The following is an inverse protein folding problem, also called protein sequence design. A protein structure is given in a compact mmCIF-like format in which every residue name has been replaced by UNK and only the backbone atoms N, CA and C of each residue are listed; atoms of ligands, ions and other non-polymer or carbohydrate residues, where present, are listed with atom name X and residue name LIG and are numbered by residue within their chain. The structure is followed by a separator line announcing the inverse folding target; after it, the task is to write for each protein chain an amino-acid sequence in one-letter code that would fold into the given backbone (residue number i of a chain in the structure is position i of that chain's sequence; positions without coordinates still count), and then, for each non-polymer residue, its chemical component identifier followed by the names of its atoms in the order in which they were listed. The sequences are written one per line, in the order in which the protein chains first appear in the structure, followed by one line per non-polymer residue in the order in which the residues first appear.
data_IF_187181167663
#
_entry.id   IF_187181167663
#
_cell.length_a   1.000
_cell.length_b   1.000
_cell.length_c   1.000
_cell.angle_alpha   90.00
_cell.angle_beta   90.00
_cell.angle_gamma   90.00
#
_symmetry.space_group_name_H-M   'P 1'
#
loop_
_entity.id
_entity.type
_entity.pdbx_description
1 polymer ?
#
# COMPACT_ATOMS: atom_id res chain seq x y z
N UNK A 1 3.11 26.05 -13.29
CA UNK A 1 2.53 24.46 -13.85
C UNK A 1 1.00 23.80 -12.91
N UNK A 2 0.61 22.91 -13.69
CA UNK A 2 -0.61 22.45 -13.26
C UNK A 2 -0.45 21.52 -12.10
N UNK A 3 -1.11 21.24 -11.13
CA UNK A 3 -0.41 20.16 -9.99
C UNK A 3 -0.93 18.80 -10.64
N UNK A 4 -0.20 17.96 -9.95
CA UNK A 4 -0.27 16.37 -10.19
C UNK A 4 -1.44 15.91 -9.82
N UNK A 5 -2.18 15.22 -10.82
CA UNK A 5 -3.34 14.64 -10.02
C UNK A 5 -3.18 13.25 -9.43
N UNK A 6 -3.12 13.15 -8.36
CA UNK A 6 -3.22 11.30 -7.92
C UNK A 6 -4.33 11.02 -7.75
N UNK A 7 -5.00 9.42 -7.85
CA UNK A 7 -5.56 8.53 -7.39
C UNK A 7 -5.27 7.18 -6.75
N UNK A 8 -5.64 7.30 -5.31
CA UNK A 8 -4.77 6.34 -4.60
C UNK A 8 -5.58 5.46 -3.90
N UNK A 9 -5.62 4.47 -4.14
CA UNK A 9 -6.69 3.77 -3.83
C UNK A 9 -6.31 2.51 -2.85
N UNK A 10 -6.72 2.26 -1.43
CA UNK A 10 -6.57 0.55 -0.81
C UNK A 10 -7.65 0.00 -0.57
N UNK A 11 -7.26 -1.50 -0.84
CA UNK A 11 -7.99 -2.61 -0.75
C UNK A 11 -7.41 -3.58 -0.33
N UNK A 12 -8.18 -4.13 0.98
CA UNK A 12 -7.96 -5.83 1.42
C UNK A 12 -8.76 -6.57 0.59
N UNK A 13 -8.03 -7.40 -0.22
CA UNK A 13 -8.96 -8.28 -1.17
C UNK A 13 -9.83 -9.95 -0.37
N UNK A 14 -9.36 -9.80 1.25
CA UNK A 14 -9.59 -11.16 1.72
C UNK A 14 -9.41 -12.30 0.97
N UNK A 15 -7.95 -12.42 0.44
CA UNK A 15 -7.20 -13.01 -0.26
C UNK A 15 -7.77 -13.93 -1.58
N UNK A 16 -9.21 -13.07 -2.24
CA UNK A 16 -9.59 -13.71 -3.34
C UNK A 16 -9.48 -12.76 -4.63
N UNK A 17 -9.81 -13.00 -5.72
CA UNK A 17 -9.89 -12.50 -6.72
C UNK A 17 -10.66 -11.55 -6.79
N UNK A 18 -10.32 -10.39 -7.32
CA UNK A 18 -11.02 -9.30 -7.96
C UNK A 18 -12.17 -9.92 -8.81
N UNK A 19 -14.03 -9.36 -8.38
CA UNK A 19 -14.50 -9.59 -9.66
C UNK A 19 -14.35 -8.14 -10.81
N UNK A 20 -13.57 -8.41 -11.23
CA UNK A 20 -13.15 -7.27 -12.62
C UNK A 20 -14.14 -5.94 -12.86
N UNK A 21 -15.25 -6.62 -13.38
CA UNK A 21 -16.13 -5.91 -14.32
C UNK A 21 -16.65 -4.82 -13.09
N UNK A 22 -17.12 -5.41 -12.07
CA UNK A 22 -17.67 -4.97 -10.66
C UNK A 22 -17.09 -4.05 -10.29
N UNK A 23 -15.57 -4.00 -9.94
CA UNK A 23 -14.73 -3.52 -9.48
C UNK A 23 -14.82 -2.13 -10.35
N UNK A 24 -14.16 -2.57 -11.38
CA UNK A 24 -14.13 -1.15 -12.65
C UNK A 24 -15.30 -0.54 -12.51
N UNK A 25 -16.56 -1.07 -12.53
CA UNK A 25 -17.55 0.05 -12.52
C UNK A 25 -17.36 1.01 -11.41
N UNK A 26 -17.45 0.78 -10.27
CA UNK A 26 -17.30 1.56 -9.67
C UNK A 26 -15.55 2.05 -8.97
N UNK A 27 -14.53 1.71 -9.88
CA UNK A 27 -13.27 2.42 -9.51
C UNK A 27 -13.30 3.98 -8.98
N UNK A 28 -13.64 4.75 -9.79
CA UNK A 28 -13.75 5.85 -9.87
C UNK A 28 -14.77 6.70 -8.54
N UNK A 29 -15.56 6.41 -8.10
CA UNK A 29 -16.70 6.55 -7.76
C UNK A 29 -16.35 7.73 -6.58
N UNK A 30 -15.11 7.23 -5.42
CA UNK A 30 -14.61 8.39 -4.66
C UNK A 30 -14.05 9.57 -5.45
N UNK A 31 -14.22 9.70 -6.77
CA UNK A 31 -13.86 11.23 -7.53
C UNK A 31 -15.01 11.91 -7.68
N UNK A 32 -14.60 13.02 -8.08
CA UNK A 32 -15.95 14.12 -7.97
C UNK A 32 -16.33 13.88 -9.78
N UNK A 33 -17.62 13.78 -9.79
CA UNK A 33 -18.59 13.35 -10.49
C UNK A 33 -18.40 14.27 -11.84
N UNK A 34 -17.60 15.38 -11.56
CA UNK A 34 -18.13 16.70 -12.80
C UNK A 34 -16.33 17.01 -12.91
N UNK A 35 -16.09 16.20 -12.58
CA UNK A 35 -13.99 16.28 -13.01
C UNK A 35 -13.69 15.41 -13.90
N UNK A 36 -13.96 16.26 -15.29
CA UNK A 36 -13.40 15.33 -16.77
C UNK A 36 -12.37 14.77 -16.95
N UNK A 37 -11.16 14.97 -15.94
CA UNK A 37 -9.65 15.04 -16.48
C UNK A 37 -9.33 13.74 -15.65
N UNK A 38 -8.14 12.78 -16.95
CA UNK A 38 -8.45 11.81 -15.88
C UNK A 38 -6.94 11.91 -15.12
N UNK A 39 -6.47 10.96 -13.83
CA UNK A 39 -5.95 11.18 -12.92
C UNK A 39 -4.35 11.30 -13.36
N UNK A 40 -3.40 12.18 -13.38
CA UNK A 40 -1.91 11.91 -13.90
C UNK A 40 -1.33 9.99 -13.08
N UNK A 41 -1.60 9.78 -11.97
CA UNK A 41 -0.77 8.49 -11.73
C UNK A 41 -2.19 7.80 -10.77
N UNK A 42 -2.57 6.70 -11.04
CA UNK A 42 -3.05 5.62 -10.31
C UNK A 42 -1.68 4.44 -9.27
N UNK A 43 -2.55 4.85 -7.73
CA UNK A 43 -1.80 4.31 -6.83
C UNK A 43 -3.06 3.05 -6.47
N UNK A 44 -2.73 1.81 -6.43
CA UNK A 44 -3.12 0.70 -5.63
C UNK A 44 -2.60 0.51 -4.44
N UNK A 45 -3.13 0.08 -3.56
CA UNK A 45 -2.30 -0.48 -1.86
C UNK A 45 -3.01 -1.22 -2.00
N UNK A 46 -2.95 -2.72 -1.98
CA UNK A 46 -3.76 -4.03 -1.52
C UNK A 46 -3.35 -4.58 -0.22
N UNK A 47 -3.80 -5.52 0.17
CA UNK A 47 -3.99 -6.13 1.52
C UNK A 47 -4.69 -7.83 1.39
N UNK A 48 -3.94 -8.19 1.73
CA UNK A 48 -4.52 -9.76 1.45
C UNK A 48 -4.86 -10.42 0.37
N UNK A 49 -3.48 -9.90 -0.40
CA UNK A 49 -3.82 -10.20 -1.97
C UNK A 49 -3.78 -11.80 -2.67
N UNK A 50 -3.27 -12.60 -1.72
CA UNK A 50 -3.17 -13.66 -2.28
C UNK A 50 -3.79 -14.64 -1.10
N UNK A 51 -3.76 -16.34 -1.31
CA UNK A 51 -3.95 -17.16 -0.36
C UNK A 51 -2.38 -16.79 0.03
N UNK A 52 -2.10 -17.13 1.58
CA UNK A 52 -0.93 -17.15 2.31
C UNK A 52 0.24 -17.79 1.81
N UNK A 53 -0.18 -19.15 1.41
CA UNK A 53 0.56 -19.93 0.85
C UNK A 53 1.31 -19.41 -0.71
N UNK A 54 0.57 -18.71 -1.52
CA UNK A 54 0.92 -18.27 -2.87
C UNK A 54 1.59 -17.11 -2.42
N UNK A 55 1.03 -16.68 -1.57
CA UNK A 55 2.21 -15.08 -0.96
C UNK A 55 3.60 -15.34 -0.95
N UNK A 56 3.90 -16.78 -0.23
CA UNK A 56 5.16 -17.13 -0.15
C UNK A 56 5.48 -17.82 -0.66
N UNK A 57 5.17 -18.21 -1.92
CA UNK A 57 5.92 -18.70 -3.08
C UNK A 57 6.45 -17.85 -3.61
N UNK A 58 5.43 -16.70 -4.11
CA UNK A 58 5.43 -15.58 -4.53
C UNK A 58 5.98 -16.43 -6.32
N UNK A 59 5.96 -14.87 -6.80
CA UNK A 59 6.46 -15.03 -8.94
C UNK A 59 5.24 -15.43 -9.40
N UNK A 60 5.29 -16.23 -9.93
CA UNK A 60 4.10 -17.09 -11.27
C UNK A 60 2.59 -17.24 -10.20
N UNK A 61 2.39 -17.19 -8.92
CA UNK A 61 1.63 -17.71 -7.79
C UNK A 61 0.78 -16.46 -7.58
N UNK A 62 1.35 -15.44 -8.07
CA UNK A 62 0.98 -13.38 -7.58
C UNK A 62 0.30 -13.08 -8.91
N UNK A 63 0.89 -13.58 -10.17
CA UNK A 63 0.63 -12.77 -11.34
C UNK A 63 -1.40 -12.93 -11.61
N UNK A 64 -1.63 -14.18 -11.14
CA UNK A 64 -3.29 -14.24 -11.37
C UNK A 64 -4.30 -13.06 -10.36
N UNK A 65 -3.10 -12.78 -9.18
CA UNK A 65 -4.26 -11.69 -8.63
C UNK A 65 -3.73 -9.99 -9.11
N UNK A 66 -2.52 -9.64 -9.49
CA UNK A 66 -2.05 -8.46 -9.85
C UNK A 66 -2.90 -8.51 -11.15
N UNK A 67 -2.82 -9.43 -12.29
CA UNK A 67 -3.10 -9.08 -13.49
C UNK A 67 -4.78 -8.77 -13.49
N UNK A 68 -5.62 -9.39 -12.70
CA UNK A 68 -6.91 -8.60 -12.31
C UNK A 68 -6.62 -7.45 -11.83
N UNK A 69 -6.02 -7.35 -11.14
CA UNK A 69 -5.99 -6.00 -10.68
C UNK A 69 -5.76 -4.85 -11.75
N UNK A 70 -4.37 -4.84 -12.51
CA UNK A 70 -4.39 -4.13 -13.93
C UNK A 70 -5.71 -4.62 -14.77
N UNK A 71 -6.06 -5.22 -14.92
CA UNK A 71 -7.51 -5.49 -15.81
C UNK A 71 -8.25 -4.48 -15.73
N UNK A 72 -8.84 -4.22 -14.19
CA UNK A 72 -9.72 -3.22 -13.14
C UNK A 72 -9.33 -1.86 -13.34
N UNK A 73 -7.92 -1.52 -13.52
CA UNK A 73 -7.77 -0.43 -13.87
C UNK A 73 -7.80 0.43 -15.13
N UNK A 74 -6.91 -0.91 -15.92
CA UNK A 74 -7.60 -0.31 -17.61
C UNK A 74 -8.94 -0.39 -17.88
N UNK A 75 -10.31 -1.63 -17.13
CA UNK A 75 -11.61 -1.54 -18.12
C UNK A 75 -11.79 -0.10 -17.11
N UNK A 76 -11.68 -0.10 -16.08
CA UNK A 76 -12.50 1.75 -15.16
C UNK A 76 -12.08 2.91 -16.20
N UNK A 77 -10.55 2.70 -16.78
CA UNK A 77 -10.10 3.70 -17.69
C UNK A 77 -10.60 3.70 -18.42
N UNK A 78 -10.73 2.84 -19.84
CA UNK A 78 -11.47 2.68 -20.87
C UNK A 78 -12.76 2.87 -20.92
N UNK A 79 -14.11 2.98 -19.74
CA UNK A 79 -14.91 2.86 -19.77
C UNK A 79 -15.23 4.83 -19.21
N UNK A 80 -14.34 5.40 -19.12
CA UNK A 80 -14.14 6.91 -18.91
C UNK A 80 -13.58 7.69 -19.96
N UNK A 81 -12.38 7.56 -19.98
CA UNK A 81 -11.38 7.87 -21.31
C UNK A 81 -10.85 7.19 -22.21
N UNK A 82 -10.77 8.07 -23.23
CA UNK A 82 -9.91 7.29 -23.95
C UNK A 82 -8.03 7.42 -24.22
N UNK A 83 -7.35 6.77 -23.07
CA UNK A 83 -6.15 6.89 -22.88
C UNK A 83 -5.58 5.67 -22.26
N UNK A 84 -4.33 5.71 -22.27
CA UNK A 84 -3.42 4.77 -21.73
C UNK A 84 -3.05 4.91 -20.23
N UNK A 85 -2.50 4.14 -19.75
CA UNK A 85 -1.84 3.92 -18.22
C UNK A 85 -0.81 3.10 -18.72
N UNK A 86 0.51 3.57 -18.39
CA UNK A 86 2.02 2.64 -17.90
C UNK A 86 2.37 2.06 -16.44
N UNK A 87 1.93 0.82 -16.52
CA UNK A 87 2.50 -0.07 -15.03
C UNK A 87 3.90 0.22 -14.59
N UNK A 88 4.17 1.20 -13.76
CA UNK A 88 5.27 1.51 -13.63
C UNK A 88 6.28 0.53 -12.47
N UNK A 89 4.71 0.03 -11.49
CA UNK A 89 5.41 -0.81 -10.46
C UNK A 89 4.35 -1.90 -10.42
N UNK A 90 4.54 -3.14 -9.76
CA UNK A 90 4.11 -4.06 -9.28
C UNK A 90 5.24 -4.87 -8.42
N UNK A 91 4.28 -4.31 -7.56
CA UNK A 91 5.40 -5.13 -6.29
C UNK A 91 4.91 -5.50 -4.87
N UNK A 92 5.41 -6.60 -3.74
CA UNK A 92 5.20 -6.63 -2.76
C UNK A 92 6.16 -7.35 -1.58
N UNK A 93 5.60 -7.33 -0.33
CA UNK A 93 6.18 -8.05 0.79
C UNK A 93 5.11 -8.44 0.86
N UNK A 94 5.61 -10.04 0.95
CA UNK A 94 3.77 -10.94 1.87
C UNK A 94 2.64 -11.00 0.58
N UNK A 95 1.69 -11.00 1.57
CA UNK A 95 0.31 -10.48 1.05
C UNK A 95 -0.20 -8.82 0.73
N UNK A 96 1.04 -8.13 1.15
CA UNK A 96 1.00 -6.96 0.35
C UNK A 96 1.66 -6.22 -0.50
N UNK A 97 0.42 -5.91 -0.92
CA UNK A 97 0.86 -5.52 -2.19
C UNK A 97 1.06 -4.15 -3.23
N UNK A 98 1.87 -3.59 -3.56
CA UNK A 98 2.06 -2.11 -4.58
C UNK A 98 2.10 -2.15 -5.85
N UNK A 99 0.59 -1.42 -6.58
CA UNK A 99 0.96 -1.20 -7.77
C UNK A 99 0.98 0.66 -7.94
N UNK A 100 1.45 1.00 -9.25
CA UNK A 100 1.54 2.46 -9.83
C UNK A 100 1.49 2.40 -10.97
N UNK A 101 0.87 3.13 -11.75
CA UNK A 101 -0.02 3.21 -13.20
C UNK A 101 0.42 5.02 -13.12
N UNK A 102 1.00 5.06 -14.08
CA UNK A 102 1.23 6.74 -15.08
C UNK A 102 0.46 6.65 -16.14
N UNK A 103 -0.30 7.99 -16.33
CA UNK A 103 -0.92 8.20 -17.45
C UNK A 103 0.48 8.17 -18.69
N UNK A 104 0.49 7.69 -20.04
CA UNK A 104 1.44 7.81 -20.88
C UNK A 104 2.35 8.90 -20.71
N UNK A 105 1.74 10.03 -21.48
CA UNK A 105 2.75 11.37 -21.04
C UNK A 105 3.33 11.62 -19.73
N UNK A 106 2.67 11.08 -18.83
CA UNK A 106 3.37 11.85 -17.36
C UNK A 106 4.21 10.45 -16.91
N UNK A 107 4.14 9.19 -17.25
CA UNK A 107 5.09 8.38 -17.70
C UNK A 107 6.62 8.46 -18.41
N UNK A 108 6.33 9.17 -19.48
CA UNK A 108 7.63 9.81 -19.92
C UNK A 108 8.62 10.89 -19.04
N UNK A 109 7.81 11.58 -17.81
CA UNK A 109 8.66 12.41 -17.20
C UNK A 109 8.94 11.63 -16.03
N UNK A 110 8.99 10.12 -15.59
CA UNK A 110 9.46 9.82 -14.52
C UNK A 110 10.57 9.32 -15.00
N UNK A 111 11.79 9.80 -14.39
CA UNK A 111 13.22 9.84 -14.83
C UNK A 111 13.52 8.53 -13.92
N UNK A 112 13.01 7.81 -12.33
CA UNK A 112 13.91 7.42 -11.96
C UNK A 112 12.16 6.32 -10.86
N UNK A 113 12.48 5.18 -10.51
CA UNK A 113 11.50 4.54 -9.88
C UNK A 113 12.76 3.17 -9.03
N UNK A 114 12.24 3.45 -7.65
CA UNK A 114 12.88 2.61 -6.44
C UNK A 114 12.08 1.96 -5.50
N UNK A 115 12.50 0.90 -5.44
CA UNK A 115 11.16 -0.10 -4.80
C UNK A 115 11.75 -0.60 -3.11
N UNK A 116 11.40 -0.32 -2.51
CA UNK A 116 11.23 -0.98 -0.86
C UNK A 116 10.34 -1.85 -0.19
N UNK A 117 10.80 -3.17 0.37
CA UNK A 117 9.94 -3.85 1.10
C UNK A 117 10.48 -4.17 2.14
N UNK A 118 9.42 -4.78 3.29
CA UNK A 118 9.78 -4.90 4.83
C UNK A 118 8.68 -6.16 5.21
N UNK A 119 8.78 -6.92 5.99
CA UNK A 119 8.37 -7.86 6.42
C UNK A 119 7.62 -7.50 8.32
N UNK A 120 6.34 -7.79 8.61
CA UNK A 120 6.67 -7.63 10.47
C UNK A 120 6.73 -9.05 11.34
N UNK A 121 6.83 -8.64 12.10
CA UNK A 121 6.65 -10.05 13.04
C UNK A 121 8.02 -11.05 13.36
N UNK A 122 8.10 -12.49 13.39
CA UNK A 122 9.53 -12.86 13.73
C UNK A 122 10.08 -13.48 12.74
N UNK A 123 11.11 -12.73 12.26
CA UNK A 123 11.97 -12.93 11.33
C UNK A 123 11.40 -12.50 9.77
N UNK A 124 10.74 -11.54 9.91
CA UNK A 124 9.89 -10.64 9.02
C UNK A 124 9.24 -11.33 7.93
N UNK A 125 8.74 -13.12 8.45
CA UNK A 125 8.00 -13.78 7.99
C UNK A 125 6.59 -13.54 8.20
N UNK A 126 6.38 -12.79 8.46
CA UNK A 126 4.71 -12.11 8.63
C UNK A 126 3.83 -12.11 7.87
N UNK A 127 2.63 -12.34 7.80
CA UNK A 127 1.53 -12.46 6.25
C UNK A 127 1.52 -10.51 6.95
N UNK A 128 1.85 -9.56 7.31
CA UNK A 128 1.90 -8.38 7.44
C UNK A 128 3.05 -7.84 6.91
N UNK A 129 3.50 -6.52 6.61
CA UNK A 129 4.53 -5.70 5.84
C UNK A 129 3.84 -4.45 5.58
N UNK A 130 5.12 -4.06 4.90
CA UNK A 130 5.14 -2.75 3.80
C UNK A 130 5.98 -2.68 2.71
N UNK A 131 5.59 -2.59 1.84
CA UNK A 131 5.99 -2.33 0.43
C UNK A 131 5.93 -0.54 -0.28
N UNK A 132 6.99 -0.12 -0.55
CA UNK A 132 6.97 1.12 -1.06
C UNK A 132 7.85 1.17 -2.61
N UNK A 133 6.96 2.31 -3.11
CA UNK A 133 7.72 3.00 -4.57
C UNK A 133 8.25 4.20 -4.20
N UNK A 134 9.26 5.42 -4.78
CA UNK A 134 9.55 6.40 -5.15
C UNK A 134 9.85 6.77 -6.71
N UNK A 135 8.79 7.61 -6.49
CA UNK A 135 9.20 7.84 -8.25
C UNK A 135 9.87 8.97 -7.80
N UNK A 136 10.99 9.95 -8.90
CA UNK A 136 11.35 11.00 -9.26
C UNK A 136 10.82 11.41 -10.62
N UNK A 137 10.00 12.40 -10.21
CA UNK A 137 9.45 13.45 -11.38
C UNK A 137 9.92 14.20 -11.80
N UNK A 138 10.28 14.64 -13.37
CA UNK A 138 10.85 16.28 -13.70
C UNK A 138 10.36 16.86 -13.68
N UNK A 139 10.30 17.69 -13.12
CA UNK A 139 9.50 19.19 -13.28
C UNK A 139 10.46 20.15 -14.48
N UNK A 140 9.33 20.92 -15.29
CA UNK A 140 9.68 21.99 -15.92
C UNK A 140 10.36 23.22 -15.30
N UNK A 141 11.26 23.47 -16.45
CA UNK A 141 11.96 24.67 -16.50
C UNK A 141 13.42 24.88 -15.16
N UNK A 142 13.79 23.52 -15.24
CA UNK A 142 15.01 23.49 -14.47
C UNK A 142 15.50 21.79 -14.78
N UNK A 143 17.17 21.84 -15.66
CA UNK A 143 17.39 20.72 -16.04
C UNK A 143 17.52 19.66 -15.30
N UNK A 144 17.79 20.05 -13.98
CA UNK A 144 17.83 18.82 -12.63
C UNK A 144 16.85 19.18 -11.73
N UNK A 145 15.93 19.67 -12.05
CA UNK A 145 14.70 20.31 -10.92
C UNK A 145 13.35 18.24 -11.00
N UNK A 146 13.41 17.76 -10.11
CA UNK A 146 12.65 16.79 -9.65
C UNK A 146 11.92 16.89 -8.67
N UNK A 147 10.96 16.64 -8.11
CA UNK A 147 10.21 15.87 -7.31
C UNK A 147 9.95 15.05 -6.85
N UNK A 148 10.32 14.15 -5.65
CA UNK A 148 9.94 12.87 -5.25
C UNK A 148 8.35 12.64 -4.82
N UNK A 149 7.43 11.83 -5.51
CA UNK A 149 6.72 10.79 -4.96
C UNK A 149 6.78 9.77 -4.27
N UNK A 150 6.68 9.28 -2.97
CA UNK A 150 7.19 8.18 -2.11
C UNK A 150 5.60 7.69 -1.63
N UNK A 151 4.98 6.58 -2.64
CA UNK A 151 3.82 5.84 -2.14
C UNK A 151 4.34 4.64 -1.25
N UNK A 152 3.70 4.40 -0.28
CA UNK A 152 3.61 3.52 0.51
C UNK A 152 2.52 2.41 0.84
N UNK A 153 2.45 1.14 0.35
CA UNK A 153 1.42 0.10 0.90
C UNK A 153 1.79 -0.68 2.35
N UNK A 154 1.10 -0.51 2.77
CA UNK A 154 0.83 -1.20 4.59
C UNK A 154 -0.47 -2.04 4.91
N UNK A 155 0.24 -3.11 5.76
CA UNK A 155 -0.58 -4.24 6.71
C UNK A 155 -0.08 -3.99 7.75
N UNK A 156 -0.76 -3.47 8.78
CA UNK A 156 -0.34 -3.29 10.26
C UNK A 156 -0.98 -4.53 11.08
N UNK A 157 -0.43 -4.74 12.44
CA UNK A 157 -1.33 -5.41 12.97
C UNK A 157 -2.42 -5.75 13.49
N UNK A 158 -3.25 -6.47 13.58
CA UNK A 158 -5.15 -6.84 13.87
C UNK A 158 -4.92 -7.03 15.22
N UNK A 159 -6.36 -6.76 15.86
CA UNK A 159 -7.12 -6.79 16.96
C UNK A 159 -6.93 -5.32 17.55
N UNK A 160 -8.18 -5.17 18.07
CA UNK A 160 -8.65 -3.69 19.24
C UNK A 160 -7.19 -3.72 19.97
N UNK A 161 -6.58 -4.86 20.70
CA UNK A 161 -5.70 -4.38 21.66
C UNK A 161 -4.21 -3.95 20.98
N UNK A 162 -3.85 -4.61 19.82
CA UNK A 162 -2.45 -4.13 19.36
C UNK A 162 -2.41 -3.14 19.01
N UNK A 163 -2.58 -2.21 19.98
CA UNK A 163 -2.02 -0.47 19.05
C UNK A 163 -0.56 -0.20 19.48
N UNK A 164 -0.25 -0.51 20.15
CA UNK A 164 1.02 -0.63 20.56
C UNK A 164 2.05 -1.17 19.49
N UNK A 165 1.51 -2.27 18.96
CA UNK A 165 2.19 -3.39 17.85
C UNK A 165 1.86 -2.65 16.69
N UNK A 166 0.95 -2.03 16.22
CA UNK A 166 1.25 -0.73 15.12
C UNK A 166 1.82 0.29 14.97
N UNK A 167 1.85 0.95 16.39
CA UNK A 167 2.94 1.69 16.22
C UNK A 167 4.56 0.92 16.26
N UNK A 168 4.71 -0.01 16.68
CA UNK A 168 6.22 -0.58 16.64
C UNK A 168 6.10 -1.11 14.94
N UNK A 169 5.24 -1.27 13.87
CA UNK A 169 5.11 -1.60 12.92
C UNK A 169 5.52 0.05 11.80
N UNK A 170 4.89 1.03 12.34
CA UNK A 170 4.50 2.12 11.69
C UNK A 170 6.66 2.26 12.21
N UNK A 171 6.84 2.40 13.20
CA UNK A 171 8.68 2.57 13.92
C UNK A 171 9.40 1.97 12.08
N UNK A 172 9.03 0.59 12.68
CA UNK A 172 9.65 -0.28 11.38
C UNK A 172 9.68 0.06 10.24
N UNK A 173 8.72 0.71 9.62
CA UNK A 173 8.36 1.47 8.41
C UNK A 173 9.36 2.67 8.34
N UNK A 174 9.41 3.68 9.07
CA UNK A 174 10.44 4.31 9.19
C UNK A 174 11.94 4.42 9.12
N UNK A 175 12.53 3.26 10.29
CA UNK A 175 13.69 2.81 10.55
C UNK A 175 14.14 1.82 9.15
N UNK A 176 13.29 0.89 8.24
CA UNK A 176 13.63 -0.07 7.54
C UNK A 176 13.09 -0.20 6.22
N UNK A 177 12.24 0.66 5.90
CA UNK A 177 11.86 1.08 4.57
C UNK A 177 13.04 1.75 3.79
N UNK A 178 13.67 0.88 3.30
CA UNK A 178 15.15 1.97 2.75
C UNK A 178 15.02 1.60 1.45
N UNK A 179 15.47 2.86 0.52
CA UNK A 179 14.97 2.55 -0.95
C UNK A 179 16.62 2.65 -1.64
N UNK A 180 17.04 1.93 -2.17
CA UNK A 180 18.49 1.47 -3.13
C UNK A 180 17.80 1.70 -4.73
N UNK A 181 18.67 2.89 -5.32
CA UNK A 181 18.71 2.80 -7.07
C UNK A 181 19.60 2.31 -7.31
N UNK A 182 19.24 0.85 -8.25
CA UNK A 182 19.80 -0.06 -8.88
C UNK A 182 20.96 0.62 -9.33
N UNK A 183 22.55 0.19 -9.02
CA UNK A 183 23.40 0.47 -10.00
C UNK A 183 23.36 0.24 -11.19
N UNK A 184 23.38 1.38 -11.93
CA UNK A 184 22.97 1.04 -13.39
C UNK A 184 24.58 0.13 -13.91
N UNK A 185 24.05 -1.21 -14.27
CA UNK A 185 25.10 -1.44 -14.59
C UNK A 185 25.60 -0.99 -15.95
N UNK A 186 26.55 -0.61 -16.17
CA UNK A 186 26.84 -0.04 -17.73
C UNK A 186 26.55 -1.06 -18.77
N UNK A 187 25.64 -0.64 -19.98
CA UNK A 187 25.58 -1.18 -20.59
C UNK A 187 26.82 -0.63 -21.88
N UNK A 188 27.99 -1.32 -22.08
CA UNK A 188 28.74 -0.58 -22.91
C UNK A 188 30.21 -1.54 -22.66
N UNK A 189 30.22 -2.55 -23.87
CA UNK A 189 31.35 -3.26 -24.04
C UNK A 189 31.41 -4.67 -23.42
N UNK A 190 31.45 -5.53 -23.85
CA UNK A 190 31.26 -6.79 -24.59
C UNK A 190 33.25 -7.00 -24.98
N UNK A 191 34.05 -7.66 -23.74
CA UNK A 191 35.30 -7.90 -23.83
C UNK A 191 35.27 -8.91 -22.58
N UNK A 192 36.20 -10.27 -22.31
CA UNK A 192 36.11 -11.07 -22.02
C UNK A 192 37.48 -11.21 -21.51
N UNK A 193 37.57 -11.08 -19.97
CA UNK A 193 39.01 -11.86 -19.04
C UNK A 193 39.49 -10.73 -18.32
N UNK A 194 39.05 -10.69 -17.06
CA UNK A 194 39.90 -11.33 -15.97
C UNK A 194 39.42 -10.64 -14.70
N UNK A 195 39.34 -12.11 -14.20
CA UNK A 195 39.75 -12.14 -12.58
C UNK A 195 40.16 -11.04 -11.46
N UNK A 196 40.18 -11.00 -10.33
CA UNK A 196 40.39 -9.95 -9.35
C UNK A 196 40.51 -8.87 -9.61
N UNK A 197 39.47 -7.84 -9.73
CA UNK A 197 39.73 -6.28 -8.50
C UNK A 197 38.35 -6.05 -7.98
N UNK A 198 37.21 -6.77 -7.25
CA UNK A 198 36.18 -6.51 -7.02
C UNK A 198 36.61 -5.82 -5.14
N UNK A 199 37.28 -5.23 -4.77
CA UNK A 199 37.41 -4.90 -3.57
C UNK A 199 37.82 -3.33 -3.19
N UNK A 200 38.08 -2.77 -3.64
CA UNK A 200 38.50 -1.43 -3.34
C UNK A 200 37.84 -0.29 -4.01
N UNK A 201 36.41 -0.20 -3.92
CA UNK A 201 35.57 1.60 -4.14
C UNK A 201 34.63 1.71 -3.09
N UNK A 202 34.80 1.40 -1.97
CA UNK A 202 34.32 2.22 -0.60
C UNK A 202 35.08 2.62 0.08
N UNK A 203 34.98 4.21 -0.30
CA UNK A 203 35.60 5.46 -0.37
C UNK A 203 34.99 6.85 -1.02
N UNK A 204 33.37 6.78 -0.50
CA UNK A 204 33.33 8.25 -0.61
C UNK A 204 31.97 8.60 0.36
N UNK A 205 32.31 8.97 1.32
CA UNK A 205 31.73 9.61 2.43
C UNK A 205 31.15 11.02 1.85
N UNK A 206 30.42 11.18 1.07
CA UNK A 206 29.59 12.45 1.34
C UNK A 206 28.22 12.62 2.00
N UNK A 207 28.66 13.24 3.07
CA UNK A 207 28.03 13.60 4.04
C UNK A 207 26.47 13.72 4.30
N UNK A 208 26.01 14.04 2.62
CA UNK A 208 24.56 14.31 2.39
C UNK A 208 24.01 13.20 1.76
N UNK A 209 24.53 11.70 1.46
CA UNK A 209 23.84 10.78 1.01
C UNK A 209 22.85 10.10 1.62
N UNK A 210 22.96 10.64 2.98
CA UNK A 210 21.93 9.39 4.20
C UNK A 210 20.70 9.70 4.16
N UNK A 211 20.45 11.15 4.14
CA UNK A 211 19.05 11.41 4.55
C UNK A 211 18.04 11.03 3.23
N UNK A 212 18.16 10.47 2.37
CA UNK A 212 17.44 10.30 1.09
C UNK A 212 17.15 8.53 1.38
N UNK A 213 17.36 7.46 1.80
CA UNK A 213 17.23 6.86 1.64
C UNK A 213 16.08 6.13 2.69
N UNK A 214 15.71 6.42 3.39
CA UNK A 214 14.51 6.45 4.52
C UNK A 214 13.27 7.45 3.59
N UNK A 215 12.09 7.04 3.83
CA UNK A 215 10.56 7.51 3.68
C UNK A 215 10.27 8.61 3.99
N UNK A 216 10.98 9.50 4.82
CA UNK A 216 11.11 10.82 5.50
C UNK A 216 12.42 11.52 4.51
N UNK A 217 12.18 12.64 3.70
CA UNK A 217 13.40 13.42 3.41
C UNK A 217 12.81 14.94 2.63
N UNK A 218 13.68 15.63 2.59
CA UNK A 218 13.35 17.18 1.58
C UNK A 218 12.69 17.12 0.63
N UNK A 219 11.99 17.86 -0.36
CA UNK A 219 11.25 17.63 -1.71
C UNK A 219 10.93 16.66 -2.06
N UNK A 220 9.95 15.79 -0.90
CA UNK A 220 9.30 14.81 -1.45
C UNK A 220 7.66 14.99 -1.02
N UNK A 221 6.82 14.18 -1.28
CA UNK A 221 5.63 13.82 -1.20
C UNK A 221 5.71 12.58 -0.98
N UNK A 222 4.87 12.14 0.43
CA UNK A 222 4.93 10.95 0.45
C UNK A 222 3.32 10.83 1.45
N UNK A 223 2.98 9.58 0.36
CA UNK A 223 1.65 9.16 0.78
C UNK A 223 1.46 7.41 1.54
N UNK A 224 1.05 7.15 1.96
CA UNK A 224 0.84 5.90 3.18
C UNK A 224 -0.78 5.63 2.90
N UNK A 225 -0.91 4.39 2.39
CA UNK A 225 -2.15 3.93 2.57
C UNK A 225 -2.02 2.58 2.63
N UNK A 226 -3.39 1.64 3.29
CA UNK A 226 -3.50 0.43 3.54
C UNK A 226 -4.20 0.07 4.77
N UNK A 227 -4.29 -1.79 5.09
CA UNK A 227 -5.28 -1.92 6.21
C UNK A 227 -4.43 -1.65 7.48
N UNK A 228 -4.12 -0.46 7.92
CA UNK A 228 -4.04 0.12 8.90
C UNK A 228 -4.06 -0.57 10.28
N UNK A 229 -5.36 -1.08 9.88
CA UNK A 229 -5.87 -2.01 11.49
C UNK A 229 -6.16 -1.45 12.75
N UNK A 230 -5.84 0.11 12.73
CA UNK A 230 -6.55 1.19 13.53
C UNK A 230 -8.05 0.83 13.97
N UNK A 231 -8.69 0.90 14.92
CA UNK A 231 -10.12 0.49 15.51
C UNK A 231 -10.59 1.48 16.57
N UNK A 232 -11.88 2.03 16.19
CA UNK A 232 -12.50 2.72 16.79
C UNK A 232 -12.97 2.24 18.26
N UNK A 233 -11.77 1.17 18.79
CA UNK A 233 -12.05 0.46 20.26
C UNK A 233 -11.16 0.26 20.41
N UNK A 234 -10.98 0.20 22.03
CA UNK A 234 -9.58 -0.75 22.15
C UNK A 234 -10.18 -2.18 23.22
N UNK A 235 -10.84 -2.68 23.07
CA UNK A 235 -11.77 -3.74 23.03
C UNK A 235 -12.56 -4.54 22.07
N UNK A 236 -12.52 -5.51 21.91
CA UNK A 236 -13.39 -6.60 21.08
C UNK A 236 -14.55 -6.43 21.25
N UNK A 237 -15.65 -6.13 20.07
CA UNK A 237 -17.23 -5.95 20.12
C UNK A 237 -17.75 -7.38 20.83
N UNK A 238 -18.74 -6.40 22.09
CA UNK A 238 -19.59 -7.77 22.89
C UNK A 238 -20.58 -7.88 21.67
N UNK A 239 -21.88 -8.48 22.06
CA UNK A 239 -22.89 -9.21 21.23
C UNK A 239 -23.73 -7.84 20.89
N UNK A 240 -24.02 -7.47 22.14
CA UNK A 240 -25.33 -5.86 22.34
C UNK A 240 -24.13 -5.36 21.49
N UNK A 241 -23.00 -5.08 20.53
CA UNK A 241 -22.38 -4.09 20.34
C UNK A 241 -23.06 -3.70 18.86
N UNK A 242 -23.62 -4.89 17.93
CA UNK A 242 -24.28 -5.38 17.29
C UNK A 242 -25.38 -4.93 16.65
N UNK A 243 -25.96 -5.16 18.26
CA UNK A 243 -27.45 -4.39 18.23
C UNK A 243 -27.54 -2.62 18.57
N UNK A 244 -26.08 -1.90 18.99
CA UNK A 244 -25.41 -0.12 19.15
C UNK A 244 -25.62 -0.33 17.76
N UNK A 245 -25.05 -0.71 16.90
CA UNK A 245 -23.72 -0.49 15.80
C UNK A 245 -24.64 0.73 14.83
N UNK A 246 -23.71 1.87 14.33
CA UNK A 246 -24.70 3.13 13.75
C UNK A 246 -24.88 2.46 12.59
N UNK A 247 -26.42 2.74 12.19
CA UNK A 247 -26.91 2.72 11.12
C UNK A 247 -26.32 3.86 9.99
N UNK A 248 -26.40 3.57 8.88
CA UNK A 248 -25.80 4.15 8.06
C UNK A 248 -26.97 5.14 7.31
N UNK A 249 -27.97 5.09 7.93
CA UNK A 249 -29.32 5.81 7.13
C UNK A 249 -29.75 7.18 8.33
N UNK A 250 -28.88 6.50 9.88
CA UNK A 250 -29.04 7.40 10.89
C UNK A 250 -28.64 9.07 10.54
N UNK A 251 -29.45 9.97 11.17
CA UNK A 251 -29.61 11.28 11.40
C UNK A 251 -27.70 11.81 11.75
N UNK A 252 -26.98 12.48 11.26
CA UNK A 252 -25.77 13.15 11.85
C UNK A 252 -25.62 13.09 13.05
N UNK A 253 -26.95 14.06 13.54
CA UNK A 253 -27.24 14.29 15.16
C UNK A 253 -27.48 13.45 16.13
N UNK A 254 -28.05 11.69 15.19
CA UNK A 254 -28.18 10.41 15.90
C UNK A 254 -27.44 9.69 16.48
N UNK A 255 -27.12 9.55 18.14
CA UNK A 255 -26.08 9.02 18.67
C UNK A 255 -25.46 7.79 18.05
N UNK A 256 -26.42 7.27 17.47
CA UNK A 256 -26.25 6.02 16.41
C UNK A 256 -25.64 6.22 15.29
N UNK A 257 -25.10 7.39 14.45
CA UNK A 257 -24.84 8.01 13.50
C UNK A 257 -23.19 7.40 13.76
N UNK A 258 -22.41 6.52 12.47
CA UNK A 258 -21.21 5.94 12.60
C UNK A 258 -20.14 7.56 12.79
N UNK A 259 -20.43 8.68 12.65
CA UNK A 259 -19.22 10.03 12.82
C UNK A 259 -18.86 9.60 14.17
N UNK A 260 -19.99 8.95 15.32
CA UNK A 260 -19.73 8.66 16.72
C UNK A 260 -18.92 7.71 16.99
N UNK A 261 -18.47 6.89 16.14
CA UNK A 261 -17.44 6.22 16.38
C UNK A 261 -16.04 6.50 15.93
N UNK A 262 -15.62 7.71 15.22
CA UNK A 262 -14.39 8.42 15.11
C UNK A 262 -13.85 9.13 15.87
N UNK A 263 -14.74 9.28 17.75
CA UNK A 263 -14.26 10.56 18.95
C UNK A 263 -13.36 8.75 19.29
N UNK A 264 -13.49 7.66 19.26
CA UNK A 264 -12.38 6.50 19.55
C UNK A 264 -11.33 6.08 18.79
N UNK A 265 -11.47 6.60 17.83
CA UNK A 265 -10.94 6.11 16.74
C UNK A 265 -8.96 6.49 16.70
N UNK A 266 -8.51 4.78 17.32
CA UNK A 266 -6.97 4.97 17.90
C UNK A 266 -5.93 5.92 16.84
N UNK A 267 -6.00 6.02 15.22
CA UNK A 267 -5.34 6.18 14.73
C UNK A 267 -5.13 7.67 14.98
N UNK A 268 -6.28 8.29 14.94
CA UNK A 268 -6.43 10.05 14.94
C UNK A 268 -5.62 10.14 16.94
N UNK A 269 -6.25 9.24 17.51
CA UNK A 269 -5.64 9.32 18.85
C UNK A 269 -4.08 9.60 19.08
N UNK A 270 -3.45 8.47 18.16
CA UNK A 270 -2.06 8.30 18.31
C UNK A 270 -1.12 9.64 17.52
N UNK A 271 -1.92 9.55 15.92
CA UNK A 271 -1.16 10.76 15.75
C UNK A 271 -1.07 12.00 16.35
N UNK A 272 -2.40 12.46 17.12
CA UNK A 272 -2.21 13.61 17.91
C UNK A 272 -1.20 13.96 19.46
N UNK A 273 -1.43 11.96 19.48
CA UNK A 273 0.08 11.83 20.68
C UNK A 273 1.31 12.15 20.17
N UNK A 274 1.03 12.04 18.57
CA UNK A 274 3.03 11.99 18.37
C UNK A 274 3.91 10.72 18.63
N UNK A 275 2.75 9.28 18.68
CA UNK A 275 3.42 8.17 19.07
C UNK A 275 3.25 7.19 17.10
N UNK A 276 2.39 7.28 16.16
CA UNK A 276 2.47 7.35 15.14
C UNK A 276 1.98 7.97 13.53
N UNK A 277 2.55 7.70 12.75
CA UNK A 277 2.04 8.54 11.80
C UNK A 277 2.65 9.79 11.61
N UNK A 278 3.52 10.54 12.37
CA UNK A 278 4.83 11.70 12.51
C UNK A 278 4.61 12.60 11.37
N UNK A 279 3.83 13.74 11.28
CA UNK A 279 3.34 14.72 10.42
C UNK A 279 2.87 14.34 9.63
N UNK A 280 2.11 13.18 9.38
CA UNK A 280 0.86 13.28 8.62
C UNK A 280 -0.07 13.82 8.82
N UNK A 281 -1.09 13.89 7.76
CA UNK A 281 -2.72 14.00 8.11
C UNK A 281 -3.29 13.33 7.47
N UNK A 282 -4.59 12.58 7.90
CA UNK A 282 -5.43 12.23 7.16
C UNK A 282 -6.55 13.42 6.83
N UNK A 283 -7.39 12.89 5.55
CA UNK A 283 -8.28 13.49 5.30
C UNK A 283 -9.81 13.41 5.88
N UNK A 284 -10.86 13.94 6.26
CA UNK A 284 -11.54 14.08 7.06
C UNK A 284 -12.46 12.87 6.83
N UNK A 285 -12.86 12.13 7.39
CA UNK A 285 -13.46 10.59 7.02
C UNK A 285 -14.93 10.92 6.76
N UNK A 286 -15.64 10.92 5.87
CA UNK A 286 -16.92 11.47 5.39
C UNK A 286 -17.87 10.20 5.34
N UNK A 287 -17.39 8.83 5.08
CA UNK A 287 -18.09 7.29 4.58
C UNK A 287 -17.74 6.32 6.22
N UNK A 288 -19.23 5.49 5.65
CA UNK A 288 -19.22 4.32 7.14
C UNK A 288 -17.95 3.62 7.27
N UNK A 289 -17.41 2.79 8.51
CA UNK A 289 -17.16 1.94 8.78
C UNK A 289 -16.40 0.84 7.52
N UNK A 290 -15.25 0.81 7.04
CA UNK A 290 -14.88 -0.32 5.95
C UNK A 290 -14.80 -1.55 6.26
N UNK A 291 -14.84 -1.92 7.51
CA UNK A 291 -14.89 -3.31 8.10
C UNK A 291 -15.06 -3.20 9.51
N UNK A 292 -15.85 -4.92 9.92
CA UNK A 292 -16.03 -5.82 8.95
C UNK A 292 -17.19 -5.89 8.44
N UNK A 293 -17.71 -6.21 7.69
CA UNK A 293 -18.45 -6.66 6.29
C UNK A 293 -18.90 -8.30 6.52
N UNK A 294 -20.58 -8.95 7.37
CA UNK A 294 -20.65 -10.42 7.21
C UNK A 294 -20.89 -10.99 5.80
N UNK A 295 -21.17 -11.97 5.66
CA UNK A 295 -21.05 -12.85 4.59
C UNK A 295 -22.57 -12.17 3.87
N UNK A 296 -23.43 -11.95 5.09
CA UNK A 296 -24.65 -12.16 4.26
C UNK A 296 -24.96 -10.32 4.02
N UNK A 297 -24.26 -9.90 4.39
CA UNK A 297 -23.96 -7.94 3.85
C UNK A 297 -23.48 -8.30 2.26
N UNK A 298 -22.03 -8.84 2.36
CA UNK A 298 -21.45 -9.64 0.49
C UNK A 298 -22.41 -10.23 -0.15
N UNK A 299 -23.56 -10.93 0.29
CA UNK A 299 -23.88 -11.87 -0.30
C UNK A 299 -25.31 -10.67 -1.05
N UNK A 300 -25.74 -9.94 -0.18
CA UNK A 300 -26.53 -8.93 -0.68
C UNK A 300 -25.77 -7.65 -1.29
N UNK A 301 -24.54 -7.40 -1.43
CA UNK A 301 -23.87 -6.48 -2.42
C UNK A 301 -23.49 -7.28 -3.90
N UNK A 302 -23.12 -8.74 -3.52
CA UNK A 302 -23.49 -9.40 -5.02
C UNK A 302 -24.42 -9.22 -5.74
N UNK A 303 -25.80 -9.12 -5.61
CA UNK A 303 -27.50 -9.42 -5.70
C UNK A 303 -27.55 -7.21 -5.96
N UNK A 304 -26.50 -6.61 -5.48
CA UNK A 304 -27.04 -5.35 -6.14
C UNK A 304 -27.62 -4.26 -5.03
N UNK A 305 -27.89 -5.00 -4.08
CA UNK A 305 -28.80 -4.95 -3.15
C UNK A 305 -27.94 -4.44 -2.07
N UNK A 306 -26.86 -4.05 -1.46
CA UNK A 306 -25.77 -3.69 -0.56
C UNK A 306 -25.86 -2.22 -0.09
N UNK A 307 -25.55 -1.63 0.96
CA UNK A 307 -25.35 -0.08 1.26
C UNK A 307 -24.92 0.61 0.26
N UNK A 308 -25.73 1.02 -0.70
CA UNK A 308 -24.25 2.30 -1.77
C UNK A 308 -24.12 3.10 -0.80
N UNK A 309 -22.99 3.65 -1.17
CA UNK A 309 -22.24 4.84 -0.44
C UNK A 309 -23.12 5.69 -0.84
N UNK A 310 -23.82 6.36 0.28
CA UNK A 310 -24.87 7.66 0.39
C UNK A 310 -23.83 8.44 -0.52
N UNK A 311 -24.41 8.56 -1.46
CA UNK A 311 -23.82 10.07 -2.56
C UNK A 311 -24.40 11.24 -1.55
N UNK A 312 -23.94 11.56 -0.72
CA UNK A 312 -23.71 12.60 0.30
C UNK A 312 -22.68 13.31 -0.37
N UNK A 313 -22.47 14.33 -1.23
CA UNK A 313 -21.19 14.92 -1.70
C UNK A 313 -20.12 14.88 -0.45
N UNK A 314 -19.10 13.69 -0.99
CA UNK A 314 -17.72 13.83 -0.20
C UNK A 314 -17.09 14.86 0.31
N UNK A 315 -17.47 15.35 1.59
CA UNK A 315 -16.72 16.64 2.25
C UNK A 315 -15.14 16.84 1.22
N UNK A 316 -15.29 17.91 0.61
CA UNK A 316 -14.14 18.46 -0.41
C UNK A 316 -12.80 18.95 0.53
N UNK A 317 -12.23 18.15 1.05
CA UNK A 317 -10.58 18.51 1.83
C UNK A 317 -10.57 19.57 1.46
N UNK A 318 -8.92 19.99 1.78
CA UNK A 318 -8.01 21.29 1.55
C UNK A 318 -7.48 20.94 -0.17
N UNK A 319 -7.37 21.80 -0.71
CA UNK A 319 -7.09 21.86 -2.28
C UNK A 319 -7.95 20.92 -3.18
N UNK A 320 -9.21 20.75 -2.61
CA UNK A 320 -9.98 19.70 -3.65
C UNK A 320 -9.84 18.58 -3.58
N UNK A 321 -9.11 17.67 -2.69
CA UNK A 321 -9.19 16.22 -2.46
C UNK A 321 -10.48 15.78 -1.86
N UNK A 322 -10.61 14.82 -2.56
CA UNK A 322 -11.69 14.03 -2.13
C UNK A 322 -11.47 12.65 -1.65
N UNK A 323 -12.26 11.73 -0.23
CA UNK A 323 -11.99 10.97 0.23
C UNK A 323 -12.72 10.04 0.79
N UNK A 324 -13.07 8.94 0.19
CA UNK A 324 -14.21 7.97 0.01
C UNK A 324 -14.09 7.01 0.31
N UNK A 325 -15.07 5.88 0.43
CA UNK A 325 -15.13 4.75 0.44
C UNK A 325 -15.59 3.98 -0.66
N UNK A 326 -15.44 2.83 -1.34
CA UNK A 326 -16.49 2.41 -2.30
C UNK A 326 -17.81 1.51 -1.67
N UNK A 327 -18.18 1.10 -2.75
CA UNK A 327 -19.18 0.07 -2.78
C UNK A 327 -18.95 -1.33 -2.00
N UNK A 328 -19.52 -1.88 -1.06
CA UNK A 328 -19.26 -3.04 -0.75
C UNK A 328 -18.95 -4.16 -1.80
N UNK A 329 -17.66 -4.97 -2.11
CA UNK A 329 -17.81 -5.95 -3.13
C UNK A 329 -17.83 -7.05 -2.64
N UNK A 330 -18.34 -7.99 -3.17
CA UNK A 330 -18.14 -9.62 -2.23
C UNK A 330 -17.75 -10.46 -2.17
N UNK A 331 -16.40 -9.96 -3.19
CA UNK A 331 -15.18 -10.70 -2.59
C UNK A 331 -14.22 -10.44 -1.20
N UNK A 332 -14.63 -9.28 -0.74
CA UNK A 332 -14.12 -9.03 0.46
C UNK A 332 -14.95 -8.40 1.63
N UNK A 333 -14.71 -8.94 3.00
CA UNK A 333 -15.28 -8.33 4.19
C UNK A 333 -15.02 -6.71 4.57
N UNK A 334 -13.64 -6.16 3.48
CA UNK A 334 -13.31 -5.25 3.45
C UNK A 334 -14.11 -4.03 1.99
N UNK A 335 -14.36 -2.77 2.61
CA UNK A 335 -14.44 -1.68 1.27
C UNK A 335 -13.47 -1.15 0.87
N UNK A 336 -13.13 -1.02 -0.32
CA UNK A 336 -11.99 0.19 -0.79
C UNK A 336 -11.95 1.38 -0.55
N UNK A 337 -11.04 2.12 -0.13
CA UNK A 337 -11.10 3.70 0.50
C UNK A 337 -9.60 4.22 -0.54
N UNK A 338 -10.78 4.95 -1.68
CA UNK A 338 -9.81 6.26 -2.13
C UNK A 338 -9.76 7.50 -1.67
N UNK A 339 -8.23 8.26 -2.29
CA UNK A 339 -8.33 9.60 -1.79
C UNK A 339 -7.79 10.06 -3.86
N UNK A 340 -8.83 11.10 -4.29
CA UNK A 340 -8.31 11.84 -5.03
C UNK A 340 -7.61 13.32 -4.36
N UNK A 341 -6.38 13.45 -4.90
CA UNK A 341 -5.47 14.30 -4.67
C UNK A 341 -4.56 15.05 -5.79
N UNK A 342 -4.75 16.76 -5.15
CA UNK A 342 -3.77 17.50 -6.43
C UNK A 342 -2.46 18.06 -5.83
N UNK A 343 -1.45 17.49 -6.15
CA UNK A 343 -0.43 17.82 -5.59
C UNK A 343 0.70 18.59 -6.49
N UNK A 344 1.03 20.05 -5.92
CA UNK A 344 1.33 20.88 -6.50
C UNK A 344 2.85 21.08 -6.87
N UNK A 345 3.42 21.09 -8.30
CA UNK A 345 4.43 20.96 -8.98
C UNK A 345 5.46 22.01 -8.45
N UNK A 346 6.24 21.99 -7.35
CA UNK A 346 6.99 23.36 -7.26
C UNK A 346 8.44 22.46 -7.18
N UNK A 347 9.12 23.19 -7.98
CA UNK A 347 10.44 22.57 -7.99
C UNK A 347 11.63 22.94 -6.61
N UNK A 348 11.10 23.65 -5.49
CA UNK A 348 11.66 23.79 -4.51
C UNK A 348 10.98 24.74 -3.83
N UNK A 349 10.72 23.67 -2.90
CA UNK A 349 9.71 24.19 -1.30
C UNK A 349 10.76 25.75 -0.51
N UNK A 350 10.07 26.10 -0.19
CA UNK A 350 11.37 27.50 0.62
C UNK A 350 11.42 26.29 2.12
N UNK A 351 12.91 26.79 2.34
CA UNK A 351 13.68 25.82 3.35
C UNK A 351 13.03 25.99 4.60
N UNK A 352 12.08 26.78 5.02
CA UNK A 352 11.09 27.17 5.57
C UNK A 352 9.71 26.28 5.79
N UNK A 353 9.33 25.28 4.70
CA UNK A 353 8.45 24.28 5.08
C UNK A 353 8.66 23.77 5.93
N UNK A 354 8.09 23.57 7.48
CA UNK A 354 8.42 22.21 8.50
C UNK A 354 8.97 21.24 7.80
N UNK A 355 10.50 21.02 8.03
CA UNK A 355 10.73 20.02 7.68
C UNK A 355 10.61 19.13 8.79
N UNK A 356 9.61 18.14 8.29
CA UNK A 356 9.17 17.09 9.20
C UNK A 356 11.03 16.19 9.65
N UNK A 357 11.63 15.98 10.24
CA UNK A 357 12.53 15.44 10.38
C UNK A 357 12.17 13.82 10.71
N UNK A 358 12.57 12.44 9.99
CA UNK A 358 12.30 11.81 10.22
C UNK A 358 12.04 11.54 11.74
N UNK A 359 10.79 10.50 12.12
CA UNK A 359 10.95 10.36 14.01
C UNK A 359 11.75 9.41 14.37
N UNK A 360 12.36 8.51 13.77
CA UNK A 360 13.30 7.40 14.17
C UNK A 360 14.29 7.54 12.99
N UNK A 361 15.56 7.01 13.35
CA UNK A 361 16.45 7.07 12.83
C UNK A 361 16.68 5.58 11.95
N UNK A 362 17.26 5.44 10.34
CA UNK A 362 17.21 4.38 9.55
C UNK A 362 17.91 3.56 10.39
N UNK A 363 17.42 2.17 10.72
CA UNK A 363 17.90 0.73 11.36
C UNK A 363 19.50 0.92 10.52
N UNK A 364 20.45 1.01 11.63
CA UNK A 364 21.89 0.58 10.31
C UNK A 364 22.27 -0.40 10.40
N UNK A 365 21.03 -1.82 10.53
CA UNK A 365 21.48 -3.56 10.28
C UNK A 365 20.36 -3.38 9.43
N UNK A 366 19.35 -2.42 8.96
CA UNK A 366 18.27 -2.73 7.96
C UNK A 366 18.54 -3.33 6.40
N UNK A 367 19.63 -3.59 6.03
CA UNK A 367 20.11 -4.29 4.73
C UNK A 367 20.36 -5.66 5.10
N UNK A 368 21.44 -5.90 6.49
CA UNK A 368 21.09 -7.42 7.09
C UNK A 368 20.19 -8.19 7.11
N UNK A 369 19.21 -7.55 7.57
CA UNK A 369 17.53 -7.86 8.07
C UNK A 369 17.21 -7.84 6.74
N UNK A 370 17.27 -7.28 6.03
CA UNK A 370 16.52 -7.70 4.36
C UNK A 370 16.67 -8.42 3.95
N UNK A 371 18.78 -8.64 3.65
CA UNK A 371 18.93 -9.71 3.38
C UNK A 371 19.02 -11.15 3.98
N UNK A 372 18.76 -11.06 4.88
CA UNK A 372 18.33 -12.38 5.35
C UNK A 372 16.55 -12.80 5.22
N UNK A 373 16.33 -11.82 5.15
CA UNK A 373 14.57 -12.12 5.11
C UNK A 373 14.48 -12.62 3.79
N UNK A 374 15.15 -11.74 2.26
CA UNK A 374 15.37 -12.28 1.23
C UNK A 374 15.36 -13.67 0.84
N UNK A 375 16.80 -14.25 1.79
CA UNK A 375 17.85 -15.64 1.34
C UNK A 375 16.31 -16.39 2.14
N UNK A 376 15.98 -16.47 2.89
CA UNK A 376 14.36 -16.78 3.43
C UNK A 376 13.42 -17.25 2.45
N UNK A 377 13.18 -16.26 1.45
CA UNK A 377 12.04 -16.49 0.72
C UNK A 377 12.48 -17.33 -0.76
N UNK A 378 14.18 -16.65 -0.94
CA UNK A 378 14.75 -18.09 -2.00
C UNK A 378 14.50 -19.43 -1.61
N UNK A 379 14.67 -19.89 -0.24
CA UNK A 379 15.37 -21.77 0.23
C UNK A 379 13.99 -22.06 -0.74
N UNK A 380 12.76 -21.81 -0.34
CA UNK A 380 11.49 -22.47 -0.16
C UNK A 380 11.57 -22.98 -2.27
N UNK A 381 11.55 -21.69 -2.58
CA UNK A 381 11.77 -21.40 -3.95
C UNK A 381 12.80 -22.15 -4.84
N UNK A 382 13.51 -22.40 -4.41
CA UNK A 382 15.11 -22.85 -5.02
C UNK A 382 14.77 -24.44 -4.79
N UNK A 383 14.44 -25.16 -3.69
CA UNK A 383 13.85 -26.34 -3.46
C UNK A 383 12.76 -27.15 -4.37
N UNK A 384 11.97 -25.85 -4.73
CA UNK A 384 10.56 -26.29 -5.68
C UNK A 384 11.23 -26.50 -7.38
N UNK A 385 12.36 -25.88 -7.27
CA UNK A 385 12.87 -25.13 -8.90
C UNK A 385 13.58 -26.69 -9.43
N UNK A 386 13.35 -27.26 -8.30
CA UNK A 386 15.19 -28.46 -8.89
C UNK A 386 14.23 -29.95 -8.77
N UNK A 387 13.24 -29.70 -9.58
CA UNK A 387 11.92 -31.12 -9.85
C UNK A 387 12.34 -32.27 -8.86
N UNK A 388 13.28 -33.03 -7.80
CA UNK A 388 13.56 -33.66 -7.02
C UNK A 388 12.72 -34.19 -5.67
N UNK A 389 12.08 -32.77 -5.04
CA UNK A 389 11.44 -32.68 -4.37
C UNK A 389 9.74 -33.26 -4.56
N UNK A 390 8.84 -33.43 -5.56
CA UNK A 390 7.68 -33.69 -6.41
C UNK A 390 7.68 -35.36 -6.17
N UNK A 391 9.03 -35.54 -6.44
CA UNK A 391 8.70 -37.47 -6.15
C UNK A 391 8.73 -38.31 -4.91
N UNK A 392 9.09 -37.34 -4.11
CA UNK A 392 9.36 -37.91 -2.57
C UNK A 392 8.05 -37.12 -1.10
N UNK A 393 7.17 -36.12 -1.93
CA UNK A 393 6.34 -35.23 -1.05
C UNK A 393 5.03 -34.87 -1.52
N UNK A 394 4.24 -36.53 -2.29
CA UNK A 394 3.29 -36.48 -2.65
C UNK A 394 2.00 -35.72 -3.58
N UNK A 395 1.76 -35.00 -3.02
CA UNK A 395 0.44 -33.81 -3.00
C UNK A 395 1.10 -32.40 -2.77
N UNK A 396 0.53 -31.42 -4.14
CA UNK A 396 0.73 -29.81 -3.45
C UNK A 396 -0.17 -29.42 -2.11
N UNK A 397 -1.29 -30.35 -1.77
CA UNK A 397 -1.89 -30.12 -0.93
C UNK A 397 -1.31 -30.83 0.56
N UNK A 398 -0.03 -31.68 0.51
CA UNK A 398 0.76 -32.33 1.71
C UNK A 398 1.62 -31.38 2.10
N UNK A 399 2.10 -30.51 0.82
CA UNK A 399 3.17 -30.04 1.41
C UNK A 399 2.15 -28.56 1.88
N UNK A 400 1.52 -28.67 1.38
CA UNK A 400 1.02 -27.12 2.13
C UNK A 400 0.31 -27.43 3.64
N UNK A 401 -0.19 -28.40 4.04
CA UNK A 401 -0.53 -29.27 5.01
C UNK A 401 1.06 -29.11 6.33
N UNK A 402 2.02 -29.34 5.45
CA UNK A 402 3.55 -29.55 6.49
C UNK A 402 4.06 -27.55 6.62
N UNK A 403 3.42 -26.99 5.57
CA UNK A 403 3.36 -25.48 5.89
C UNK A 403 3.07 -24.91 6.48
N UNK A 404 1.34 -25.38 7.09
CA UNK A 404 0.30 -25.09 7.87
C UNK A 404 0.78 -25.58 9.49
N UNK A 405 0.60 -26.69 9.46
CA UNK A 405 1.01 -27.22 10.35
C UNK A 405 2.66 -27.09 11.42
N UNK A 406 3.70 -26.23 10.80
CA UNK A 406 4.85 -25.29 11.08
C UNK A 406 4.01 -24.18 11.71
N UNK A 407 3.56 -23.63 10.97
CA UNK A 407 3.08 -22.19 11.30
C UNK A 407 2.47 -22.25 12.62
N UNK A 408 1.43 -22.89 13.18
CA UNK A 408 0.74 -23.74 13.89
C UNK A 408 1.53 -23.68 15.14
N UNK A 409 2.54 -24.46 15.00
CA UNK A 409 3.84 -24.99 16.12
C UNK A 409 4.33 -23.68 16.17
N UNK A 410 4.54 -22.61 15.60
CA UNK A 410 5.49 -21.53 16.07
C UNK A 410 4.77 -20.02 16.28
N UNK A 411 3.49 -20.32 17.07
CA UNK A 411 2.75 -19.20 17.81
C UNK A 411 2.67 -20.16 19.24
N UNK A 412 3.29 -19.04 20.22
CA UNK A 412 3.22 -19.37 21.25
C UNK A 412 1.97 -19.29 22.37
#
# INVERSE_FOLDING_TARGET
MNPLSLYILTFNCARNLVDVNRFANHFFDARPLNDPSPPDLIVLSVQELAPIAYAFLGGSYLNPYFSSLKDVVNQAVAQRWDIDYVNLVTDNSGMTGLMVFARSDVAERVSSVDTARIGFGFQEMGNKGAVGARLAYATEGTPDGSIDLTFVAAHLAPMESAVEQRNDDWRSVVERLVFERPVATARGSLEPDDQETSGLLHGSTSNGGDDRRGIFFSNSYLFIAGDLNYRTSNVSPGQEDLARFPRLNADPADPRHYSQLLKDDQLTREMRQSRSFHGMTEAPIGFPPTYKYTLAAQKAAAQGEGPRSGRGQAPVGPAGATYDSLPLFPTSDHRAVALSVAVPIVASRPVDATHVSAPFPIDPDWQRKRDTARQREIVPSGYWAHGSCFDRCGTLDEALQRIRSRMETAVP
#
